data_IF_674864260258
#
_entry.id   IF_674864260258
#
_cell.length_a   1.000
_cell.length_b   1.000
_cell.length_c   1.000
_cell.angle_alpha   90.00
_cell.angle_beta   90.00
_cell.angle_gamma   90.00
#
_symmetry.space_group_name_H-M   'P 1'
#
loop_
_entity.id
_entity.type
_entity.pdbx_description
1 polymer ?
#
# COMPACT_ATOMS: atom_id res chain seq x y z
N UNK A 1 -26.79 -8.46 32.62
CA UNK A 1 -25.23 -9.18 31.28
C UNK A 1 -24.46 -8.19 30.92
N UNK A 2 -22.94 -8.69 30.41
CA UNK A 2 -22.09 -7.58 30.47
C UNK A 2 -21.70 -7.92 29.45
N UNK A 3 -22.21 -6.85 28.52
CA UNK A 3 -21.09 -7.09 26.83
C UNK A 3 -19.56 -7.03 27.09
N UNK A 4 -18.94 -7.32 26.33
CA UNK A 4 -17.82 -7.87 26.20
C UNK A 4 -17.18 -6.12 25.78
N UNK A 5 -16.36 -5.99 26.36
CA UNK A 5 -14.96 -4.82 25.64
C UNK A 5 -14.60 -5.02 24.18
N UNK A 6 -14.42 -4.14 23.91
CA UNK A 6 -13.79 -3.82 22.94
C UNK A 6 -12.47 -3.04 23.36
N UNK A 7 -11.33 -3.30 23.82
CA UNK A 7 -10.03 -2.48 24.18
C UNK A 7 -9.51 -1.66 22.80
N UNK A 8 -9.53 -0.35 24.32
CA UNK A 8 -8.91 0.46 23.94
C UNK A 8 -7.62 0.20 23.52
N UNK A 9 -6.86 0.98 22.45
CA UNK A 9 -5.85 0.79 22.05
C UNK A 9 -5.02 1.37 23.14
N UNK A 10 -4.49 0.95 23.93
CA UNK A 10 -3.74 1.63 24.93
C UNK A 10 -2.05 1.49 24.56
N UNK A 11 -1.44 0.91 23.89
CA UNK A 11 0.40 0.94 23.65
C UNK A 11 0.15 1.44 22.56
N UNK A 12 0.87 2.48 22.23
CA UNK A 12 1.38 3.15 20.87
C UNK A 12 2.25 2.34 19.72
N UNK A 13 3.13 0.59 20.30
CA UNK A 13 3.50 0.38 19.50
C UNK A 13 3.30 -0.95 19.05
N UNK A 14 1.85 -0.75 19.64
CA UNK A 14 0.75 -2.11 18.93
C UNK A 14 0.97 -2.33 17.41
N UNK A 15 1.14 -3.18 16.71
CA UNK A 15 1.39 -3.06 15.49
C UNK A 15 -0.26 -4.21 14.96
N UNK A 16 -1.35 -3.22 14.67
CA UNK A 16 -2.30 -4.14 13.75
C UNK A 16 -1.68 -4.59 12.32
N UNK A 17 -2.21 -6.10 12.25
CA UNK A 17 -1.94 -6.46 11.22
C UNK A 17 -2.71 -6.84 10.53
N UNK A 18 -4.02 -5.80 9.70
CA UNK A 18 -5.07 -5.66 9.63
C UNK A 18 -4.83 -5.45 7.99
N UNK A 19 -3.64 -4.92 7.66
CA UNK A 19 -3.51 -4.66 6.20
C UNK A 19 -3.24 -5.62 5.51
N UNK A 20 -4.32 -5.83 4.45
CA UNK A 20 -4.24 -6.74 3.40
C UNK A 20 -4.36 -6.23 2.11
N UNK A 21 -3.19 -6.06 1.53
CA UNK A 21 -2.90 -6.25 -0.15
C UNK A 21 -3.92 -7.06 -0.56
N UNK A 22 -5.26 -6.25 -1.62
CA UNK A 22 -5.79 -6.99 -2.66
C UNK A 22 -5.02 -6.66 -3.86
N UNK A 23 -4.79 -7.85 -4.82
CA UNK A 23 -4.40 -7.43 -6.09
C UNK A 23 -6.26 -7.22 -6.83
N UNK A 24 -5.70 -5.59 -7.85
CA UNK A 24 -6.84 -5.26 -8.66
C UNK A 24 -6.45 -5.16 -9.76
N UNK A 25 -5.28 -5.37 -10.49
CA UNK A 25 -5.09 -5.95 -11.50
C UNK A 25 -3.81 -6.21 -11.87
N UNK A 26 -3.36 -5.82 -13.48
CA UNK A 26 -2.03 -6.22 -13.71
C UNK A 26 -1.84 -5.24 -15.16
N UNK A 27 -0.74 -3.92 -15.05
CA UNK A 27 -0.92 -2.91 -15.73
C UNK A 27 0.78 -2.56 -16.14
N UNK A 28 1.07 -2.15 -17.41
CA UNK A 28 2.16 -1.58 -17.68
C UNK A 28 2.39 -0.30 -16.66
N UNK A 29 3.60 0.13 -16.19
CA UNK A 29 3.67 1.07 -15.13
C UNK A 29 4.91 1.68 -15.75
N UNK A 30 5.16 2.95 -15.99
CA UNK A 30 6.62 3.59 -16.27
C UNK A 30 7.05 4.14 -14.74
N UNK A 31 8.28 4.12 -14.90
CA UNK A 31 9.10 5.00 -12.94
C UNK A 31 10.66 5.53 -14.01
N UNK A 32 11.39 5.86 -13.50
CA UNK A 32 12.69 6.46 -13.84
C UNK A 32 13.37 5.11 -14.10
N UNK A 33 13.67 3.82 -13.33
CA UNK A 33 13.98 2.85 -13.42
C UNK A 33 13.90 2.11 -14.93
N UNK A 34 12.43 2.77 -15.74
CA UNK A 34 12.58 1.76 -16.69
C UNK A 34 10.53 1.50 -16.69
N UNK A 35 9.97 0.92 -17.79
CA UNK A 35 8.80 0.58 -18.35
C UNK A 35 8.78 -1.40 -17.52
N UNK A 36 7.68 -1.52 -17.08
CA UNK A 36 7.73 -2.76 -16.04
C UNK A 36 5.83 -3.39 -16.12
N UNK A 37 5.41 -4.57 -16.83
CA UNK A 37 4.44 -5.17 -16.79
C UNK A 37 4.56 -5.37 -14.96
N UNK A 38 3.05 -4.58 -14.50
CA UNK A 38 3.41 -4.86 -12.84
C UNK A 38 1.92 -5.36 -11.99
N UNK A 39 1.58 -6.16 -11.17
CA UNK A 39 0.85 -6.39 -10.59
C UNK A 39 0.62 -5.21 -9.40
N UNK A 40 -1.14 -4.99 -9.82
CA UNK A 40 -1.00 -3.42 -8.68
C UNK A 40 -2.13 -4.35 -7.75
N UNK A 41 -2.11 -3.52 -6.72
CA UNK A 41 -2.79 -4.14 -5.67
C UNK A 41 -2.96 -2.90 -4.90
N UNK A 42 -4.42 -2.75 -3.90
CA UNK A 42 -4.92 -1.94 -3.34
C UNK A 42 -4.85 -2.12 -1.48
N UNK A 43 -4.26 -1.93 -0.64
CA UNK A 43 -4.35 -1.82 0.82
C UNK A 43 -5.04 -0.36 1.30
N UNK A 44 -6.01 -1.32 2.39
CA UNK A 44 -6.43 -0.13 3.09
C UNK A 44 -6.28 -0.01 4.51
N UNK A 45 -5.15 0.92 5.60
CA UNK A 45 -5.43 1.49 6.49
C UNK A 45 -6.05 2.53 7.51
N UNK A 46 -6.45 1.97 8.13
CA UNK A 46 -7.51 3.09 9.36
C UNK A 46 -7.96 4.27 8.26
N UNK A 47 -8.73 3.67 7.04
CA UNK A 47 -9.55 4.58 6.05
C UNK A 47 -8.94 4.93 5.11
N UNK A 48 -7.43 4.85 5.54
CA UNK A 48 -6.33 5.62 3.94
C UNK A 48 -6.22 4.29 3.12
N UNK A 49 -6.07 4.58 1.73
CA UNK A 49 -6.04 3.87 0.77
C UNK A 49 -4.59 3.78 0.17
N UNK A 50 -3.63 2.92 -0.20
CA UNK A 50 -2.61 3.07 -1.02
C UNK A 50 -2.35 2.13 -2.13
N UNK A 51 -1.85 2.19 -3.13
CA UNK A 51 -2.17 1.58 -4.23
C UNK A 51 0.01 0.86 -4.54
N UNK A 52 0.42 0.26 -5.02
CA UNK A 52 1.50 -0.14 -4.98
C UNK A 52 1.21 -1.04 -6.37
N UNK A 53 2.46 -1.13 -6.65
CA UNK A 53 2.72 -1.53 -8.19
C UNK A 53 4.06 -2.54 -8.35
N UNK A 54 3.80 -4.21 -8.12
CA UNK A 54 4.80 -5.20 -7.97
C UNK A 54 5.27 -5.75 -9.26
N UNK A 55 6.60 -5.60 -9.68
CA UNK A 55 6.68 -6.98 -10.68
C UNK A 55 7.62 -7.62 -10.12
N UNK A 56 7.45 -8.84 -10.56
CA UNK A 56 8.34 -10.13 -9.85
C UNK A 56 9.41 -10.03 -10.17
N UNK A 57 10.72 -10.59 -9.08
CA UNK A 57 11.96 -10.43 -9.08
C UNK A 57 12.91 -8.82 -8.99
N UNK A 58 11.30 -7.68 -9.24
CA UNK A 58 11.84 -6.21 -8.82
C UNK A 58 11.73 -5.74 -7.35
N UNK A 59 12.49 -4.92 -7.01
CA UNK A 59 12.03 -3.98 -5.94
C UNK A 59 10.30 -3.30 -6.43
N UNK A 60 10.34 -2.93 -4.95
CA UNK A 60 8.50 -1.87 -5.12
C UNK A 60 8.67 -0.88 -6.63
N UNK A 61 8.03 -1.27 -7.65
CA UNK A 61 8.17 0.09 -8.80
C UNK A 61 7.69 1.23 -8.15
N UNK A 62 6.06 1.43 -7.67
CA UNK A 62 5.82 2.33 -7.82
C UNK A 62 4.86 2.36 -6.07
N UNK A 63 4.62 3.46 -5.51
CA UNK A 63 3.25 3.41 -4.37
C UNK A 63 2.68 4.84 -4.54
N UNK A 64 1.43 5.26 -4.15
CA UNK A 64 0.74 6.08 -4.30
C UNK A 64 -0.07 5.68 -3.26
N UNK A 65 0.06 6.94 -2.43
CA UNK A 65 -0.81 6.93 -0.90
C UNK A 65 -1.92 8.00 -1.72
N UNK A 66 -2.73 7.58 -1.41
CA UNK A 66 -4.73 7.93 -1.84
C UNK A 66 -5.20 7.98 -0.53
N UNK A 67 -5.25 9.58 0.18
CA UNK A 67 -5.92 9.80 1.42
C UNK A 67 -7.20 10.81 0.73
N UNK A 68 -8.07 10.63 1.06
CA UNK A 68 -9.39 11.25 1.27
C UNK A 68 -9.15 13.07 1.32
N UNK A 69 -8.94 13.75 -0.16
CA UNK A 69 -9.46 14.86 -0.27
C UNK A 69 -7.81 15.69 -0.39
N UNK A 70 -7.03 14.63 -0.77
CA UNK A 70 -5.37 14.99 -1.19
C UNK A 70 -4.63 14.17 -2.20
N UNK A 71 -3.92 14.35 -3.56
CA UNK A 71 -3.16 13.91 -3.84
C UNK A 71 -2.52 13.01 -2.92
N UNK A 72 -2.04 11.93 -2.59
CA UNK A 72 -0.95 11.59 -1.53
C UNK A 72 0.48 11.04 -2.22
N UNK A 73 1.33 10.92 -1.41
CA UNK A 73 2.65 10.75 -1.75
C UNK A 73 2.71 9.80 -2.81
N UNK A 74 3.81 10.24 -3.91
CA UNK A 74 3.95 9.10 -4.96
C UNK A 74 5.46 8.72 -4.78
N UNK A 75 5.81 7.63 -4.24
CA UNK A 75 6.98 6.96 -4.80
C UNK A 75 7.11 6.56 -5.80
N UNK A 76 8.54 6.42 -6.72
CA UNK A 76 9.05 5.53 -7.69
C UNK A 76 10.01 5.17 -7.61
N UNK A 77 10.69 4.24 -8.10
CA UNK A 77 11.65 3.27 -8.50
C UNK A 77 12.68 4.31 -9.29
N UNK A 78 13.79 4.98 -8.46
CA UNK A 78 14.40 5.13 -9.61
C UNK A 78 15.76 4.53 -10.07
N UNK A 79 15.71 3.64 -9.91
CA UNK A 79 16.89 2.78 -10.15
C UNK A 79 17.50 1.80 -8.94
N UNK A 80 17.59 0.61 -9.40
CA UNK A 80 18.30 -0.89 -8.98
C UNK A 80 18.97 -1.73 -9.59
N UNK A 81 20.44 -1.93 -9.15
CA UNK A 81 21.27 -2.82 -9.59
C UNK A 81 21.72 -2.58 -10.92
#
# INVERSE_FOLDING_TARGET
GQAAGGQAQNNPNDVKSDVQLKKVGTETVTVPAGTFLADKYEATFEGSTATYWVAAGKPLLKMQGNSAGESGAVMELNGWG
#
